data_IF_986591057099
#
_entry.id   IF_986591057099
#
_cell.length_a   1.000
_cell.length_b   1.000
_cell.length_c   1.000
_cell.angle_alpha   90.00
_cell.angle_beta   90.00
_cell.angle_gamma   90.00
#
_symmetry.space_group_name_H-M   'P 1'
#
loop_
_entity.id
_entity.type
_entity.pdbx_description
1 polymer ?
#
# COMPACT_ATOMS: atom_id res chain seq x y z
N UNK A 1 -24.02 5.37 4.70
CA UNK A 1 -25.18 5.32 3.58
C UNK A 1 -25.31 4.01 3.78
N UNK A 2 -26.92 4.03 3.78
CA UNK A 2 -27.51 3.12 4.21
C UNK A 2 -28.13 2.31 2.82
N UNK A 3 -27.60 1.22 2.75
CA UNK A 3 -27.62 0.49 1.40
C UNK A 3 -29.19 -0.06 1.49
N UNK A 4 -30.17 -0.67 0.87
CA UNK A 4 -31.44 -1.25 0.90
C UNK A 4 -32.11 -1.35 -0.61
N UNK A 5 -32.84 -2.44 -0.58
CA UNK A 5 -33.83 -2.65 -1.68
C UNK A 5 -34.79 -1.77 -1.51
N UNK A 6 -34.76 -1.07 -2.55
CA UNK A 6 -36.29 -0.11 -3.16
C UNK A 6 -37.56 -1.74 -3.37
N UNK A 7 -37.04 -2.63 -3.96
CA UNK A 7 -38.00 -3.53 -4.72
C UNK A 7 -38.03 -4.76 -4.78
N UNK A 8 -38.78 -5.80 -4.92
CA UNK A 8 -38.72 -7.40 -5.24
C UNK A 8 -38.75 -7.53 -6.77
N UNK A 9 -37.63 -8.37 -7.56
CA UNK A 9 -38.69 -8.91 -8.60
C UNK A 9 -38.91 -10.24 -8.31
N UNK A 10 -39.94 -10.58 -8.86
CA UNK A 10 -40.70 -11.60 -9.02
C UNK A 10 -40.73 -12.23 -10.15
N UNK A 11 -39.62 -13.87 -10.04
CA UNK A 11 -39.33 -14.67 -11.27
C UNK A 11 -40.26 -15.53 -11.04
N UNK A 12 -41.15 -15.78 -11.11
CA UNK A 12 -42.20 -17.14 -11.57
C UNK A 12 -41.81 -17.94 -12.57
N UNK A 13 -41.59 -16.93 -13.79
CA UNK A 13 -41.51 -17.29 -15.38
C UNK A 13 -39.77 -17.69 -15.60
N UNK A 14 -40.08 -18.74 -16.81
CA UNK A 14 -38.61 -18.49 -17.44
C UNK A 14 -38.33 -17.82 -18.61
N UNK A 15 -39.16 -16.75 -18.77
CA UNK A 15 -38.75 -15.94 -19.84
C UNK A 15 -38.60 -14.94 -19.10
N UNK A 16 -38.16 -13.51 -19.57
CA UNK A 16 -37.88 -12.36 -19.09
C UNK A 16 -38.94 -11.47 -18.89
N UNK A 17 -39.58 -11.25 -19.80
CA UNK A 17 -41.14 -11.08 -20.15
C UNK A 17 -42.30 -11.46 -19.21
N UNK A 18 -42.28 -12.51 -17.90
CA UNK A 18 -43.14 -12.52 -17.26
C UNK A 18 -42.49 -12.04 -15.74
N UNK A 19 -41.44 -11.46 -15.54
CA UNK A 19 -40.85 -10.96 -14.34
C UNK A 19 -41.68 -9.54 -13.96
N UNK A 20 -42.43 -9.60 -12.77
CA UNK A 20 -42.89 -9.08 -12.17
C UNK A 20 -41.67 -7.94 -11.22
N UNK A 21 -42.13 -6.69 -11.87
CA UNK A 21 -41.36 -5.90 -10.43
C UNK A 21 -42.11 -5.32 -9.70
N UNK A 22 -41.83 -4.83 -8.79
CA UNK A 22 -42.85 -4.60 -7.21
C UNK A 22 -41.88 -3.80 -6.07
N UNK A 23 -42.32 -2.32 -6.27
CA UNK A 23 -41.65 -1.55 -5.60
C UNK A 23 -42.35 -1.59 -4.00
N UNK A 24 -41.34 -1.12 -2.93
CA UNK A 24 -41.84 -0.94 -1.62
C UNK A 24 -42.43 0.55 -1.23
N UNK A 25 -43.57 0.66 -1.10
CA UNK A 25 -44.74 1.58 -0.24
C UNK A 25 -44.14 2.24 0.81
N UNK A 26 -43.80 0.85 1.57
CA UNK A 26 -43.41 1.45 3.09
C UNK A 26 -42.52 1.01 3.72
N UNK A 27 -41.56 1.87 4.42
CA UNK A 27 -40.31 1.43 5.04
C UNK A 27 -40.19 1.94 6.71
N UNK A 28 -40.08 0.89 7.70
CA UNK A 28 -39.83 1.22 8.58
C UNK A 28 -38.57 1.07 9.37
N UNK A 29 -38.03 2.68 9.92
CA UNK A 29 -36.94 2.46 10.35
C UNK A 29 -36.63 2.19 12.38
N UNK A 30 -36.33 1.08 12.49
CA UNK A 30 -35.94 1.05 13.52
C UNK A 30 -35.13 1.58 14.19
N UNK A 31 -34.75 2.86 14.80
CA UNK A 31 -33.98 3.91 15.45
C UNK A 31 -33.18 3.41 16.89
N UNK A 32 -32.25 2.63 17.09
CA UNK A 32 -31.73 2.82 18.02
C UNK A 32 -30.77 4.01 19.03
N UNK A 33 -31.31 4.18 20.37
CA UNK A 33 -30.31 5.09 20.37
C UNK A 33 -29.76 4.83 22.22
N UNK A 34 -28.59 5.75 22.37
CA UNK A 34 -28.16 5.68 23.74
C UNK A 34 -28.10 6.82 24.12
N UNK A 35 -28.60 7.69 25.15
CA UNK A 35 -28.79 9.07 25.40
C UNK A 35 -28.74 9.62 24.50
N UNK A 36 -27.92 11.00 23.74
CA UNK A 36 -28.16 11.73 23.17
C UNK A 36 -27.53 11.21 21.79
N UNK A 37 -27.12 10.04 21.24
CA UNK A 37 -26.30 9.13 20.36
C UNK A 37 -26.92 8.14 19.89
N UNK A 38 -27.40 8.05 18.02
CA UNK A 38 -27.65 7.00 17.52
C UNK A 38 -26.92 5.98 17.38
N UNK A 39 -27.15 4.35 18.05
CA UNK A 39 -26.39 3.46 17.91
C UNK A 39 -26.18 2.73 16.67
N UNK A 40 -27.55 2.16 16.11
CA UNK A 40 -28.09 1.73 15.14
C UNK A 40 -29.41 2.48 14.10
N UNK A 41 -29.22 1.91 13.26
CA UNK A 41 -30.53 2.30 12.37
C UNK A 41 -30.99 0.89 11.58
N UNK A 42 -31.94 0.08 12.12
CA UNK A 42 -32.45 -1.16 11.14
C UNK A 42 -33.63 -0.86 10.04
N UNK A 43 -33.21 -0.99 8.88
CA UNK A 43 -34.10 -0.50 8.13
C UNK A 43 -35.13 -1.65 7.49
N UNK A 44 -36.54 -1.95 7.57
CA UNK A 44 -37.29 -2.83 6.84
C UNK A 44 -38.33 -2.61 6.08
N UNK A 45 -38.53 -3.45 4.83
CA UNK A 45 -39.48 -2.49 4.41
C UNK A 45 -40.81 -3.86 4.56
N UNK A 46 -41.75 -3.10 4.38
CA UNK A 46 -42.81 -3.52 4.18
C UNK A 46 -43.56 -4.23 3.03
N UNK A 47 -43.55 -6.46 3.54
CA UNK A 47 -43.78 -7.20 2.04
C UNK A 47 -45.19 -6.79 1.56
N UNK A 48 -45.80 -6.20 2.49
CA UNK A 48 -47.41 -6.20 1.85
C UNK A 48 -48.08 -5.08 1.21
N UNK A 49 -46.88 -4.02 1.80
CA UNK A 49 -47.29 -2.61 0.83
C UNK A 49 -46.47 -2.40 -0.02
N UNK A 50 -46.81 -3.31 -1.45
CA UNK A 50 -45.96 -3.62 -2.42
C UNK A 50 -47.02 -2.96 -3.70
N UNK A 51 -46.21 -1.94 -4.65
CA UNK A 51 -47.27 -1.38 -6.44
C UNK A 51 -46.16 -2.15 -7.13
N UNK A 52 -46.88 -3.00 -8.07
CA UNK A 52 -46.77 -3.51 -9.35
C UNK A 52 -46.48 -2.41 -10.50
N UNK A 53 -45.09 -2.31 -10.47
CA UNK A 53 -44.62 -1.40 -11.86
C UNK A 53 -43.92 -2.18 -12.67
N UNK A 54 -44.85 -3.13 -12.93
CA UNK A 54 -44.26 -4.31 -14.14
C UNK A 54 -44.48 -3.39 -15.59
N UNK A 55 -45.96 -2.70 -15.72
CA UNK A 55 -46.36 -2.10 -17.11
C UNK A 55 -45.27 -0.61 -17.11
N UNK A 56 -45.22 -0.18 -18.19
CA UNK A 56 -44.48 0.85 -18.56
C UNK A 56 -45.58 2.52 -18.40
N UNK A 57 -46.38 2.12 -17.47
CA UNK A 57 -47.75 2.71 -17.12
C UNK A 57 -47.07 4.08 -16.28
N UNK A 58 -47.74 5.52 -15.87
CA UNK A 58 -47.68 6.20 -15.19
C UNK A 58 -48.74 5.67 -13.39
N UNK A 59 -47.89 5.10 -12.49
CA UNK A 59 -48.30 4.98 -11.26
C UNK A 59 -47.96 5.74 -10.39
N UNK A 60 -48.83 6.28 -9.96
CA UNK A 60 -49.23 7.41 -8.46
C UNK A 60 -48.83 6.59 -7.22
N UNK A 61 -47.95 6.53 -6.40
CA UNK A 61 -47.82 5.86 -4.96
C UNK A 61 -47.13 6.82 -4.09
N UNK A 62 -47.72 6.34 -3.29
CA UNK A 62 -47.40 7.41 -1.89
C UNK A 62 -46.59 6.36 -1.20
N UNK A 63 -45.13 6.83 -0.49
CA UNK A 63 -44.22 6.35 -0.12
C UNK A 63 -44.92 7.14 1.12
N UNK A 64 -44.71 5.59 2.30
CA UNK A 64 -45.04 5.77 3.51
C UNK A 64 -43.83 5.75 4.45
N UNK A 65 -43.06 6.40 5.40
CA UNK A 65 -42.40 5.72 6.23
C UNK A 65 -42.84 6.30 7.83
N UNK A 66 -42.43 4.88 8.63
CA UNK A 66 -42.50 4.70 10.24
C UNK A 66 -41.42 4.52 11.11
N UNK A 67 -40.99 5.49 12.27
CA UNK A 67 -40.08 5.38 12.64
C UNK A 67 -40.15 5.11 13.61
N UNK A 68 -39.55 4.10 14.54
CA UNK A 68 -39.95 3.76 16.05
C UNK A 68 -38.87 3.74 16.53
N UNK A 69 -38.43 4.53 17.66
CA UNK A 69 -37.01 4.77 18.56
C UNK A 69 -37.45 4.17 19.70
N UNK A 70 -35.95 3.32 19.97
CA UNK A 70 -35.79 1.90 20.89
C UNK A 70 -34.51 2.22 21.63
N UNK A 71 -34.72 2.51 22.87
CA UNK A 71 -33.70 2.92 23.85
C UNK A 71 -32.52 1.23 23.98
N UNK A 72 -31.19 1.59 23.97
CA UNK A 72 -30.61 0.48 24.40
C UNK A 72 -29.36 1.35 25.31
N UNK A 73 -28.87 -0.14 25.77
CA UNK A 73 -27.55 0.30 27.02
C UNK A 73 -26.50 0.15 26.18
N UNK A 74 -26.20 -0.25 25.06
CA UNK A 74 -24.69 -0.18 24.06
C UNK A 74 -24.29 0.69 24.17
N UNK A 75 -22.72 1.26 24.37
CA UNK A 75 -22.50 2.54 24.20
C UNK A 75 -22.32 2.79 23.21
N UNK A 76 -21.97 4.22 22.79
CA UNK A 76 -21.53 4.56 21.76
C UNK A 76 -20.50 3.96 21.01
N UNK A 77 -19.61 3.60 21.79
CA UNK A 77 -18.08 3.29 21.25
C UNK A 77 -18.10 1.95 20.70
N UNK A 78 -18.81 1.15 21.21
CA UNK A 78 -19.38 -0.46 21.20
C UNK A 78 -20.10 -0.73 19.93
N UNK A 79 -21.17 0.67 19.31
CA UNK A 79 -22.00 0.39 18.31
C UNK A 79 -21.61 -0.58 17.25
N UNK A 80 -20.39 -0.85 17.01
CA UNK A 80 -19.73 -1.97 15.78
C UNK A 80 -19.38 -2.96 16.30
N UNK A 81 -19.25 -3.49 17.05
CA UNK A 81 -18.90 -4.58 17.57
C UNK A 81 -19.26 -5.79 17.31
N UNK A 82 -20.67 -5.94 17.16
CA UNK A 82 -21.70 -6.82 16.34
C UNK A 82 -21.25 -6.51 14.91
N UNK A 83 -20.75 -5.72 13.99
CA UNK A 83 -20.17 -6.18 12.73
C UNK A 83 -18.92 -7.09 12.32
N UNK A 84 -18.47 -6.54 13.62
CA UNK A 84 -16.78 -6.93 13.64
C UNK A 84 -17.21 -8.66 13.75
N UNK A 85 -18.23 -9.22 14.61
CA UNK A 85 -18.43 -10.76 15.13
C UNK A 85 -18.78 -11.08 13.96
N UNK A 86 -19.68 -10.61 12.81
CA UNK A 86 -19.94 -10.83 11.49
C UNK A 86 -19.04 -11.43 10.63
N UNK A 87 -17.59 -10.33 10.73
CA UNK A 87 -16.50 -11.03 10.24
C UNK A 87 -16.22 -12.12 10.66
N UNK A 88 -16.38 -12.38 12.14
CA UNK A 88 -15.34 -13.43 12.79
C UNK A 88 -16.82 -14.77 12.54
N UNK A 89 -17.63 -14.80 11.89
CA UNK A 89 -18.14 -16.48 11.35
C UNK A 89 -17.44 -17.16 11.48
N UNK A 90 -17.81 -18.63 12.15
CA UNK A 90 -16.92 -19.65 11.88
C UNK A 90 -16.44 -19.74 10.51
N UNK A 91 -17.68 -20.31 9.86
CA UNK A 91 -17.23 -20.98 7.85
C UNK A 91 -16.47 -19.04 7.13
N UNK A 92 -16.31 -18.14 7.61
CA UNK A 92 -16.07 -16.82 7.24
C UNK A 92 -14.13 -17.55 8.16
N UNK A 93 -13.88 -17.74 9.17
CA UNK A 93 -12.73 -18.13 9.80
C UNK A 93 -11.81 -18.84 8.65
N UNK A 94 -12.80 -20.25 8.49
CA UNK A 94 -12.02 -21.37 7.66
C UNK A 94 -11.86 -20.76 7.02
N UNK A 95 -12.25 -19.68 5.80
CA UNK A 95 -12.00 -19.66 4.47
C UNK A 95 -10.53 -18.90 4.63
N UNK A 96 -10.77 -17.55 5.27
CA UNK A 96 -9.51 -16.78 5.61
C UNK A 96 -8.20 -18.18 5.61
N UNK A 97 -8.53 -18.88 7.14
CA UNK A 97 -6.93 -19.62 7.33
C UNK A 97 -6.81 -20.64 6.47
N UNK A 98 -7.76 -21.53 5.44
CA UNK A 98 -7.46 -22.12 4.29
C UNK A 98 -6.61 -21.52 3.55
N UNK A 99 -6.85 -20.30 3.48
CA UNK A 99 -6.12 -19.44 2.26
C UNK A 99 -4.71 -19.08 2.97
N UNK A 100 -4.61 -18.40 4.32
CA UNK A 100 -3.50 -18.16 4.76
C UNK A 100 -2.75 -19.71 4.68
N UNK A 101 -3.21 -21.00 4.90
CA UNK A 101 -2.20 -21.98 4.99
C UNK A 101 -1.70 -22.03 3.23
N UNK A 102 -2.75 -22.23 2.83
CA UNK A 102 -2.49 -22.63 1.39
C UNK A 102 -0.74 -21.61 0.82
N UNK A 103 -1.44 -20.47 0.95
CA UNK A 103 -0.35 -19.23 0.37
C UNK A 103 1.34 -19.54 1.35
N UNK A 104 1.24 -19.74 2.44
CA UNK A 104 2.31 -20.21 3.07
C UNK A 104 3.23 -21.71 2.52
N UNK A 105 1.62 -22.60 2.53
CA UNK A 105 2.75 -23.76 1.59
C UNK A 105 3.20 -23.43 0.37
N UNK A 106 2.86 -22.83 -0.64
CA UNK A 106 2.88 -21.87 -1.74
C UNK A 106 4.31 -21.30 -1.85
N UNK A 107 4.67 -20.62 -0.94
CA UNK A 107 5.60 -19.67 -0.95
C UNK A 107 6.85 -20.78 -0.14
N UNK A 108 6.65 -21.47 0.76
CA UNK A 108 7.75 -22.27 1.03
C UNK A 108 8.04 -23.46 0.19
N UNK A 109 7.35 -23.85 -0.84
CA UNK A 109 7.50 -24.80 -1.91
C UNK A 109 8.00 -24.02 -2.67
N UNK A 110 7.60 -23.08 -3.15
CA UNK A 110 8.53 -22.28 -4.07
C UNK A 110 10.09 -21.77 -3.76
N UNK A 111 9.96 -21.43 -2.37
CA UNK A 111 11.21 -20.73 -1.83
C UNK A 111 12.29 -22.03 -1.71
N UNK A 112 11.37 -22.96 -1.90
CA UNK A 112 12.51 -24.18 -1.01
C UNK A 112 12.96 -25.09 -2.84
N UNK A 113 11.83 -25.07 -3.61
CA UNK A 113 12.41 -25.35 -5.41
C UNK A 113 13.51 -24.27 -5.59
N UNK A 114 13.22 -22.95 -5.32
CA UNK A 114 13.99 -21.72 -6.07
C UNK A 114 15.38 -22.62 -5.04
N UNK A 115 15.60 -22.11 -3.83
CA UNK A 115 16.60 -22.87 -2.83
C UNK A 115 17.81 -24.16 -3.93
N UNK A 116 16.77 -25.02 -4.42
CA UNK A 116 17.20 -26.10 -4.32
C UNK A 116 17.94 -26.20 -5.84
N UNK A 117 17.74 -25.46 -6.91
CA UNK A 117 17.95 -25.22 -8.14
C UNK A 117 18.96 -24.02 -7.68
N UNK A 118 19.54 -23.27 -6.94
CA UNK A 118 20.38 -22.12 -6.52
C UNK A 118 21.37 -22.54 -6.04
N UNK A 119 21.17 -23.58 -4.88
CA UNK A 119 22.33 -25.26 -4.38
C UNK A 119 22.65 -25.75 -5.20
N UNK A 120 22.12 -26.23 -6.64
CA UNK A 120 22.65 -27.15 -7.39
C UNK A 120 23.27 -26.43 -8.68
N UNK A 121 22.86 -25.33 -9.13
CA UNK A 121 24.13 -24.26 -9.56
C UNK A 121 25.16 -23.93 -8.90
N UNK A 122 25.06 -23.35 -7.60
CA UNK A 122 26.10 -23.19 -7.07
C UNK A 122 26.84 -24.07 -7.16
N UNK A 123 26.61 -25.16 -6.52
CA UNK A 123 27.64 -26.85 -6.41
C UNK A 123 28.20 -26.85 -7.54
N UNK A 124 27.55 -26.88 -8.51
CA UNK A 124 28.03 -27.21 -10.16
C UNK A 124 28.95 -25.88 -10.57
N UNK A 125 28.76 -24.94 -10.16
CA UNK A 125 29.75 -23.99 -10.21
C UNK A 125 31.29 -24.20 -9.44
N UNK A 126 30.92 -24.19 -8.19
CA UNK A 126 32.24 -24.39 -7.04
C UNK A 126 32.78 -25.55 -7.44
N UNK A 127 32.35 -26.51 -8.27
CA UNK A 127 32.34 -28.23 -8.51
C UNK A 127 33.44 -27.60 -9.87
N UNK A 128 32.89 -27.14 -10.70
CA UNK A 128 33.57 -26.46 -11.91
C UNK A 128 35.14 -26.00 -12.12
N UNK A 129 34.73 -24.99 -11.02
CA UNK A 129 35.73 -23.30 -10.87
C UNK A 129 37.05 -24.23 -10.14
N UNK A 130 36.67 -25.42 -9.37
CA UNK A 130 37.77 -25.82 -8.35
C UNK A 130 38.69 -26.87 -9.01
N UNK A 131 38.15 -27.37 -10.08
CA UNK A 131 39.07 -28.15 -10.86
C UNK A 131 39.43 -27.57 -11.96
N UNK A 132 39.21 -26.53 -12.26
CA UNK A 132 39.81 -25.13 -13.24
C UNK A 132 41.53 -24.29 -12.46
N UNK A 133 41.10 -24.59 -11.42
CA UNK A 133 42.21 -23.77 -10.74
C UNK A 133 43.42 -24.70 -10.94
N UNK A 134 43.43 -25.71 -10.94
CA UNK A 134 44.94 -26.89 -11.48
C UNK A 134 45.45 -26.62 -12.64
N UNK A 135 44.77 -25.82 -13.39
CA UNK A 135 45.22 -25.86 -15.07
C UNK A 135 45.39 -24.34 -15.56
N UNK A 136 45.87 -23.47 -14.91
CA UNK A 136 45.98 -21.78 -14.41
C UNK A 136 47.16 -20.92 -15.26
N UNK A 137 47.44 -21.41 -16.38
CA UNK A 137 47.94 -20.60 -17.58
C UNK A 137 47.55 -19.49 -18.38
N UNK A 138 46.37 -20.27 -19.11
CA UNK A 138 45.61 -19.74 -20.17
C UNK A 138 44.31 -19.61 -20.64
N UNK A 139 43.14 -19.99 -18.98
CA UNK A 139 41.57 -19.38 -19.34
C UNK A 139 41.01 -18.64 -19.58
N UNK A 140 40.47 -17.64 -19.96
CA UNK A 140 39.65 -16.39 -20.13
C UNK A 140 38.32 -16.52 -18.53
N UNK A 141 38.58 -15.76 -17.85
CA UNK A 141 37.63 -15.65 -16.34
C UNK A 141 36.31 -15.35 -17.44
N UNK A 142 35.08 -16.61 -17.31
CA UNK A 142 33.90 -16.70 -17.43
C UNK A 142 32.98 -16.67 -16.03
N UNK A 143 31.89 -15.92 -16.54
CA UNK A 143 30.91 -15.77 -15.79
C UNK A 143 31.08 -14.95 -14.63
N UNK A 144 30.70 -15.22 -13.39
CA UNK A 144 31.00 -14.02 -12.35
C UNK A 144 32.19 -13.81 -11.84
N UNK A 145 32.91 -14.48 -12.45
CA UNK A 145 34.39 -14.29 -11.64
C UNK A 145 34.65 -13.15 -12.33
N UNK A 146 34.59 -13.07 -14.06
CA UNK A 146 34.76 -11.90 -14.68
C UNK A 146 34.22 -10.44 -14.48
N UNK A 147 32.95 -10.71 -13.27
CA UNK A 147 32.45 -9.02 -12.81
C UNK A 147 32.69 -8.81 -12.05
N UNK A 148 33.32 -9.87 -11.09
CA UNK A 148 33.55 -9.53 -9.38
C UNK A 148 33.99 -7.96 -9.11
N UNK A 149 34.91 -7.27 -9.88
CA UNK A 149 35.70 -6.45 -9.63
C UNK A 149 34.42 -5.09 -10.12
N UNK A 150 33.88 -4.95 -10.69
CA UNK A 150 32.91 -4.15 -11.12
C UNK A 150 31.43 -4.18 -10.42
N UNK A 151 30.97 -5.20 -9.41
CA UNK A 151 29.99 -5.50 -8.67
C UNK A 151 29.61 -4.23 -7.54
N UNK A 152 31.00 -4.23 -7.06
CA UNK A 152 31.08 -3.39 -5.67
C UNK A 152 31.09 -1.78 -6.21
N UNK A 153 31.61 -1.29 -7.54
CA UNK A 153 31.90 0.07 -7.90
C UNK A 153 30.55 0.92 -7.61
N UNK A 154 30.81 1.71 -7.17
CA UNK A 154 30.24 3.08 -6.87
C UNK A 154 29.01 3.28 -8.10
N UNK A 155 27.54 3.28 -7.99
CA UNK A 155 27.16 3.73 -9.13
C UNK A 155 27.23 5.40 -9.65
N UNK A 156 26.84 5.46 -11.04
CA UNK A 156 27.24 6.23 -11.56
C UNK A 156 26.02 8.14 -10.79
N UNK A 157 24.94 7.36 -10.34
CA UNK A 157 23.76 8.13 -9.65
C UNK A 157 23.46 7.73 -8.80
N UNK A 158 25.03 8.21 -7.68
CA UNK A 158 25.02 7.68 -6.13
C UNK A 158 23.92 8.51 -5.34
N UNK A 159 23.46 9.60 -5.76
CA UNK A 159 22.56 10.16 -4.82
C UNK A 159 21.14 9.92 -5.28
N UNK A 160 20.56 9.82 -6.56
CA UNK A 160 19.32 8.93 -6.58
C UNK A 160 19.09 8.03 -6.11
N UNK A 161 20.10 6.73 -6.12
CA UNK A 161 20.05 5.53 -5.42
C UNK A 161 19.94 5.42 -3.71
N UNK A 162 20.77 6.01 -3.37
CA UNK A 162 20.54 7.23 -2.04
C UNK A 162 19.67 7.16 -1.45
N UNK A 163 18.87 8.29 -2.17
CA UNK A 163 17.29 9.21 -2.10
C UNK A 163 16.70 8.02 -2.43
N UNK A 164 16.20 7.14 -3.19
CA UNK A 164 15.18 5.86 -3.60
C UNK A 164 15.58 5.04 -2.17
N UNK A 165 17.10 4.45 -1.67
CA UNK A 165 16.81 3.79 -0.69
C UNK A 165 16.31 4.34 0.66
N UNK A 166 16.58 5.59 1.49
CA UNK A 166 15.98 5.85 2.28
C UNK A 166 14.28 6.53 2.10
N UNK A 167 13.55 6.95 0.63
CA UNK A 167 12.29 6.81 0.54
C UNK A 167 12.03 5.19 0.84
N UNK A 168 12.51 4.51 0.40
CA UNK A 168 12.11 2.97 0.71
C UNK A 168 12.17 2.44 2.20
N UNK A 169 13.06 2.40 2.82
CA UNK A 169 13.39 2.27 4.53
C UNK A 169 12.21 2.94 4.69
N UNK A 170 11.79 4.39 4.68
CA UNK A 170 10.76 5.40 5.29
C UNK A 170 9.49 4.26 5.59
N UNK A 171 8.99 3.99 3.78
CA UNK A 171 7.59 3.58 3.72
C UNK A 171 7.48 1.87 4.29
N UNK A 172 8.74 1.71 4.55
CA UNK A 172 8.90 0.56 4.79
C UNK A 172 8.78 -0.03 6.36
N UNK A 173 9.57 1.41 7.09
CA UNK A 173 9.21 1.67 8.71
C UNK A 173 7.59 1.75 8.86
N UNK A 174 7.20 2.54 7.65
CA UNK A 174 5.82 3.13 7.85
C UNK A 174 5.21 2.06 8.40
N UNK A 175 4.82 0.75 7.49
CA UNK A 175 4.37 -0.11 6.69
C UNK A 175 4.28 -0.96 8.63
N UNK A 176 5.29 -1.65 8.88
CA UNK A 176 5.83 -1.71 9.91
C UNK A 176 5.21 -1.21 11.03
N UNK A 177 5.09 -0.18 11.33
CA UNK A 177 4.64 0.29 12.29
C UNK A 177 3.09 1.45 12.53
N UNK A 178 2.65 1.00 11.20
CA UNK A 178 0.81 1.06 11.20
C UNK A 178 0.99 -0.56 11.03
N UNK A 179 1.26 -1.52 10.79
CA UNK A 179 0.92 -3.29 11.19
C UNK A 179 0.91 -3.38 12.40
N UNK A 180 1.80 -3.13 13.77
CA UNK A 180 1.84 -3.09 15.25
C UNK A 180 0.75 -2.25 15.58
N UNK A 181 0.51 -1.16 15.08
CA UNK A 181 -1.32 -0.57 15.77
C UNK A 181 -1.98 -0.93 15.38
N UNK A 182 -2.05 -1.85 14.40
CA UNK A 182 -3.36 -2.32 14.03
C UNK A 182 -3.11 -3.83 15.03
N UNK A 183 -1.98 -4.83 14.80
CA UNK A 183 -1.95 -5.83 15.92
C UNK A 183 -2.41 -5.42 17.03
N UNK A 184 -1.98 -4.54 18.06
CA UNK A 184 -2.41 -4.20 19.04
C UNK A 184 -4.30 -3.41 19.15
N UNK A 185 -4.44 -3.22 18.06
CA UNK A 185 -6.21 -3.03 18.05
C UNK A 185 -6.36 -1.02 17.80
N UNK A 186 -5.23 -0.23 17.70
CA UNK A 186 -5.45 0.69 17.30
C UNK A 186 -6.74 0.96 16.93
N UNK A 187 -6.65 0.62 15.67
CA UNK A 187 -7.46 0.77 14.25
C UNK A 187 -8.47 -0.38 14.16
N UNK A 188 -9.47 0.63 14.18
CA UNK A 188 -10.99 0.06 13.66
C UNK A 188 -11.00 -0.18 12.62
N UNK A 189 -11.67 -1.36 12.18
CA UNK A 189 -11.73 -1.01 10.53
C UNK A 189 -12.29 -0.62 9.79
N UNK A 190 -13.67 0.09 10.26
CA UNK A 190 -14.56 1.18 9.73
C UNK A 190 -14.12 2.54 9.99
N UNK A 191 -13.08 3.02 11.05
CA UNK A 191 -12.86 4.32 11.19
C UNK A 191 -11.64 4.68 10.20
N UNK A 192 -11.98 4.97 9.04
CA UNK A 192 -11.17 5.33 7.55
C UNK A 192 -10.02 6.11 7.93
N UNK A 193 -11.09 7.25 9.00
CA UNK A 193 -9.80 8.39 9.71
C UNK A 193 -9.31 8.40 10.21
N UNK A 194 -9.28 7.66 11.34
CA UNK A 194 -7.72 7.54 11.90
C UNK A 194 -7.11 6.79 11.53
N UNK A 195 -6.85 5.99 10.61
CA UNK A 195 -5.95 5.43 9.96
C UNK A 195 -5.24 6.29 8.49
N UNK A 196 -5.86 7.09 8.37
CA UNK A 196 -5.48 8.27 7.43
C UNK A 196 -5.02 9.32 8.26
N UNK A 197 -5.18 9.86 9.44
CA UNK A 197 -4.52 10.58 10.34
C UNK A 197 -3.51 9.93 11.02
N UNK A 198 -3.60 8.72 11.31
CA UNK A 198 -2.05 7.94 11.76
C UNK A 198 -1.16 7.79 10.66
N UNK A 199 -1.36 7.94 9.27
CA UNK A 199 -0.34 7.78 8.38
C UNK A 199 0.65 8.84 8.08
N UNK A 200 -0.61 10.22 7.97
CA UNK A 200 -0.28 11.28 8.03
C UNK A 200 1.09 11.59 9.05
N UNK A 201 0.58 11.09 10.42
CA UNK A 201 1.36 11.59 11.76
C UNK A 201 2.82 10.44 11.58
N UNK A 202 2.76 9.07 11.43
CA UNK A 202 3.74 8.22 11.20
C UNK A 202 5.08 8.31 10.49
N UNK A 203 4.08 8.79 9.07
CA UNK A 203 5.13 9.15 7.90
C UNK A 203 6.20 10.76 8.09
N UNK A 204 5.36 12.17 8.55
CA UNK A 204 6.10 12.70 9.22
C UNK A 204 7.36 12.88 10.48
N UNK A 205 6.71 11.46 11.32
CA UNK A 205 7.86 10.92 12.43
C UNK A 205 9.30 10.01 11.84
N UNK A 206 8.60 9.27 10.85
CA UNK A 206 10.17 8.35 10.36
C UNK A 206 10.68 9.11 9.10
N UNK A 207 10.23 10.41 8.88
CA UNK A 207 10.95 11.15 8.18
C UNK A 207 12.82 11.58 8.67
N UNK A 208 12.80 11.26 9.57
CA UNK A 208 13.96 11.01 9.90
C UNK A 208 14.71 9.33 10.16
N UNK A 209 14.25 9.02 9.65
CA UNK A 209 14.98 7.51 9.53
C UNK A 209 15.40 7.71 7.71
N UNK A 210 14.31 8.28 7.33
CA UNK A 210 14.81 8.49 5.57
C UNK A 210 16.23 9.62 5.21
N UNK A 211 15.84 10.41 6.33
CA UNK A 211 16.87 11.39 5.90
C UNK A 211 18.78 10.99 6.69
N UNK A 212 18.39 9.51 7.85
CA UNK A 212 19.43 9.50 8.42
C UNK A 212 20.28 7.87 6.83
N UNK A 213 18.99 7.14 6.23
CA UNK A 213 19.39 6.17 5.74
C UNK A 213 20.27 6.44 4.50
N UNK A 214 19.50 7.64 3.59
CA UNK A 214 20.08 8.27 2.78
C UNK A 214 21.34 9.26 2.64
N UNK A 215 21.10 9.68 3.92
CA UNK A 215 22.57 10.27 3.85
C UNK A 215 23.62 9.71 4.16
N UNK A 216 24.18 8.80 5.62
CA UNK A 216 24.93 7.69 5.86
C UNK A 216 25.01 7.02 4.42
N UNK A 217 23.87 6.22 3.68
CA UNK A 217 24.72 5.47 2.65
C UNK A 217 25.29 6.41 1.15
N UNK A 218 24.93 7.71 1.12
CA UNK A 218 25.37 8.62 0.02
C UNK A 218 26.89 8.82 0.41
N UNK A 219 26.91 9.08 1.81
CA UNK A 219 28.49 9.12 2.58
C UNK A 219 29.45 7.92 2.46
N UNK A 220 28.83 7.12 2.84
CA UNK A 220 29.81 5.79 2.36
C UNK A 220 30.16 5.80 0.83
N UNK A 221 29.56 6.08 -0.02
CA UNK A 221 29.11 5.78 -1.66
C UNK A 221 30.34 7.09 -2.09
N UNK A 222 30.99 7.87 -0.98
CA UNK A 222 31.96 8.73 -1.41
C UNK A 222 31.41 10.38 -1.89
N UNK A 223 30.15 10.63 -1.48
CA UNK A 223 29.35 11.83 -1.88
C UNK A 223 29.65 12.56 -0.89
N UNK A 224 29.97 14.00 -1.45
CA UNK A 224 30.23 14.99 -0.86
C UNK A 224 28.92 16.12 -0.61
N UNK A 225 27.54 16.28 -1.76
CA UNK A 225 26.74 16.94 -1.35
C UNK A 225 25.36 16.55 -1.01
N UNK A 226 25.77 16.46 0.46
CA UNK A 226 24.76 15.52 1.02
C UNK A 226 23.57 16.25 1.45
N UNK A 227 23.43 17.42 1.22
CA UNK A 227 22.22 18.62 1.59
C UNK A 227 21.60 18.31 0.13
N UNK A 228 21.99 18.06 -1.09
CA UNK A 228 21.48 17.99 -2.43
C UNK A 228 20.77 16.76 -2.59
N UNK A 229 21.14 15.59 -1.76
CA UNK A 229 20.86 14.24 -1.63
C UNK A 229 19.77 14.45 -0.85
N UNK A 230 19.63 14.95 0.74
CA UNK A 230 18.85 15.37 1.59
C UNK A 230 17.63 15.77 0.80
N UNK A 231 17.84 16.84 0.30
CA UNK A 231 17.25 17.32 -0.64
C UNK A 231 16.21 16.57 -1.58
N UNK A 232 17.07 15.70 -2.70
CA UNK A 232 16.08 14.80 -3.12
C UNK A 232 15.35 13.75 -2.58
N UNK A 233 16.05 13.00 -1.01
CA UNK A 233 15.04 12.03 -0.38
C UNK A 233 13.48 12.33 -0.37
N UNK A 234 13.89 14.14 0.22
CA UNK A 234 12.55 14.61 0.42
C UNK A 234 11.59 14.96 -0.75
N UNK A 235 12.12 15.18 -2.10
CA UNK A 235 11.20 15.76 -3.01
C UNK A 235 11.05 14.12 -3.77
N UNK A 236 11.76 13.46 -4.03
CA UNK A 236 11.62 11.72 -4.82
C UNK A 236 10.54 11.46 -5.13
N UNK A 237 9.48 11.41 -3.76
CA UNK A 237 8.57 10.77 -3.21
C UNK A 237 7.23 11.18 -3.29
N UNK A 238 7.29 12.56 -2.56
CA UNK A 238 6.66 13.62 -2.19
C UNK A 238 6.25 14.64 -3.42
N UNK A 239 7.21 14.74 -3.89
CA UNK A 239 6.98 15.71 -5.24
C UNK A 239 5.78 15.04 -6.31
N UNK A 240 6.28 13.63 -6.56
CA UNK A 240 5.51 13.13 -7.67
C UNK A 240 3.49 12.84 -7.09
N UNK A 241 3.90 12.83 -5.90
CA UNK A 241 2.65 12.38 -4.64
C UNK A 241 2.04 13.38 -4.61
N UNK A 242 2.57 15.09 -4.23
CA UNK A 242 1.71 15.86 -4.43
C UNK A 242 1.59 16.73 -5.61
N UNK A 243 2.04 16.15 -6.99
CA UNK A 243 1.51 16.60 -8.33
C UNK A 243 0.46 15.41 -8.43
N UNK A 244 0.06 14.71 -8.41
CA UNK A 244 -0.90 13.48 -8.32
C UNK A 244 -2.30 14.17 -7.34
N UNK A 245 -1.90 14.28 -5.72
CA UNK A 245 -2.68 14.77 -5.44
C UNK A 245 -3.30 15.91 -5.78
N UNK A 246 -2.46 17.38 -6.01
CA UNK A 246 -3.09 18.50 -6.30
C UNK A 246 -3.74 18.26 -8.05
N UNK A 247 -3.71 17.49 -8.67
CA UNK A 247 -4.90 16.86 -9.80
C UNK A 247 -5.93 16.40 -9.28
N UNK A 248 -6.11 15.26 -8.52
CA UNK A 248 -7.28 14.50 -8.62
C UNK A 248 -8.12 15.49 -7.29
N UNK A 249 -7.55 16.41 -6.83
CA UNK A 249 -8.16 17.28 -5.57
C UNK A 249 -8.58 17.97 -6.35
N UNK A 250 -7.76 18.96 -7.48
CA UNK A 250 -8.78 19.77 -8.78
C UNK A 250 -9.51 19.09 -9.01
N UNK A 251 -9.63 17.94 -9.81
CA UNK A 251 -10.94 16.90 -10.16
C UNK A 251 -12.04 16.94 -8.87
N UNK A 252 -11.58 16.33 -8.00
CA UNK A 252 -12.29 16.59 -7.32
C UNK A 252 -13.50 17.92 -6.68
N UNK A 253 -12.74 18.87 -6.83
CA UNK A 253 -13.42 20.31 -6.43
C UNK A 253 -14.42 20.33 -7.67
N UNK A 254 -13.63 20.00 -9.11
CA UNK A 254 -15.11 20.51 -10.10
C UNK A 254 -16.09 19.69 -10.18
N UNK A 255 -15.91 18.28 -9.84
CA UNK A 255 -17.04 17.43 -9.48
C UNK A 255 -17.90 17.47 -8.40
N UNK A 256 -17.56 18.22 -7.53
CA UNK A 256 -17.94 19.06 -6.53
C UNK A 256 -18.77 17.79 -4.93
N UNK A 257 -17.24 16.97 -5.45
CA UNK A 257 -17.09 15.57 -4.78
C UNK A 257 -16.77 15.42 -3.35
N UNK A 258 -17.53 15.30 -2.46
CA UNK A 258 -17.27 14.64 -1.28
C UNK A 258 -16.34 14.31 -0.70
N UNK A 259 -15.30 13.54 -1.58
CA UNK A 259 -14.10 13.14 -1.53
C UNK A 259 -12.88 14.65 -1.92
N UNK A 260 -12.80 15.41 -1.82
CA UNK A 260 -12.28 17.09 -2.01
C UNK A 260 -11.78 17.05 -1.08
N UNK A 261 -10.63 17.32 -0.97
CA UNK A 261 -10.05 17.82 0.68
C UNK A 261 -10.08 19.35 1.07
N UNK A 262 -10.85 19.66 1.15
CA UNK A 262 -11.02 21.02 1.72
C UNK A 262 -10.08 21.85 2.50
N UNK A 263 -9.81 23.10 1.97
CA UNK A 263 -8.40 24.19 1.76
C UNK A 263 -7.61 24.04 3.27
N UNK A 264 -8.47 23.93 4.40
CA UNK A 264 -8.27 24.02 5.85
C UNK A 264 -7.26 22.48 5.71
N UNK A 265 -7.63 21.53 5.40
CA UNK A 265 -6.92 19.86 5.61
C UNK A 265 -5.69 20.47 4.97
N UNK A 266 -5.61 20.81 3.82
CA UNK A 266 -4.27 20.89 2.95
C UNK A 266 -3.29 21.63 3.87
N UNK A 267 -3.86 23.03 4.28
CA UNK A 267 -3.33 23.80 5.13
C UNK A 267 -2.15 23.26 5.92
N UNK A 268 -3.56 22.67 6.70
CA UNK A 268 -2.64 21.42 7.88
C UNK A 268 -1.42 20.29 8.08
N UNK A 269 -1.98 19.76 6.38
CA UNK A 269 -1.11 18.95 5.70
C UNK A 269 0.30 19.41 5.59
N UNK A 270 0.67 20.67 5.25
CA UNK A 270 1.79 21.53 4.49
C UNK A 270 2.53 21.88 5.67
N UNK A 271 1.32 22.35 6.82
CA UNK A 271 2.21 22.52 8.37
C UNK A 271 2.96 21.70 8.80
N UNK A 272 2.50 20.57 9.04
CA UNK A 272 2.76 19.23 9.64
C UNK A 272 4.30 18.78 8.60
N UNK A 273 4.60 18.95 6.73
CA UNK A 273 5.28 18.59 6.24
C UNK A 273 6.15 19.80 6.65
N UNK A 274 6.33 21.02 6.43
CA UNK A 274 7.10 22.19 6.91
C UNK A 274 7.64 22.28 8.49
N UNK A 275 7.18 21.60 9.56
CA UNK A 275 7.54 22.02 10.77
C UNK A 275 7.70 20.95 11.75
N UNK A 276 7.42 19.37 11.06
CA UNK A 276 7.46 18.50 11.51
C UNK A 276 8.24 17.48 10.49
N UNK A 277 8.00 17.16 9.24
CA UNK A 277 9.07 16.04 8.51
C UNK A 277 10.14 16.92 8.28
N UNK A 278 9.97 18.07 7.54
CA UNK A 278 11.41 18.73 6.71
C UNK A 278 12.52 18.51 8.14
N UNK A 279 12.06 19.79 9.34
CA UNK A 279 13.19 19.77 10.41
C UNK A 279 13.48 17.82 10.29
N UNK A 280 13.11 17.10 10.97
CA UNK A 280 13.18 15.55 11.49
C UNK A 280 14.01 15.16 9.97
N UNK A 281 13.65 15.09 8.96
CA UNK A 281 14.45 14.98 7.80
C UNK A 281 16.05 15.55 7.83
N UNK A 282 16.02 17.02 8.17
CA UNK A 282 17.53 17.34 8.23
C UNK A 282 18.06 16.97 9.37
N UNK A 283 17.66 16.76 10.49
CA UNK A 283 18.32 16.45 11.99
C UNK A 283 18.79 14.59 11.47
N UNK A 284 17.64 14.17 11.13
CA UNK A 284 18.50 12.79 10.66
C UNK A 284 19.50 12.95 9.28
N UNK A 285 19.49 13.51 8.40
CA UNK A 285 20.40 13.52 7.34
C UNK A 285 21.84 13.64 8.14
N UNK A 286 21.51 15.28 9.32
CA UNK A 286 22.71 15.44 10.17
C UNK A 286 23.32 14.05 10.61
N UNK A 287 22.75 13.65 11.36
CA UNK A 287 23.00 12.27 12.03
C UNK A 287 23.56 11.04 10.75
N UNK A 288 23.12 11.25 9.73
CA UNK A 288 23.87 10.47 9.24
C UNK A 288 25.10 10.50 8.20
N UNK A 289 24.94 11.75 8.01
CA UNK A 289 26.77 12.37 7.83
C UNK A 289 27.34 12.05 8.75
N UNK A 290 27.13 12.66 10.38
CA UNK A 290 28.01 11.81 11.27
C UNK A 290 28.67 10.39 11.14
N UNK A 291 27.22 10.04 10.48
CA UNK A 291 28.28 7.68 11.11
C UNK A 291 28.91 7.83 10.35
N UNK A 292 30.16 7.31 11.09
CA UNK A 292 31.52 6.52 10.47
C UNK A 292 31.07 5.16 9.93
N UNK A 293 30.47 5.29 9.01
CA UNK A 293 30.07 3.88 8.76
C UNK A 293 30.61 3.78 7.27
N UNK A 294 32.09 3.21 7.14
CA UNK A 294 32.76 3.09 5.56
C UNK A 294 31.87 1.44 4.54
N UNK A 295 31.84 2.11 3.53
CA UNK A 295 31.25 1.18 2.32
C UNK A 295 32.71 -0.23 2.55
N UNK A 296 32.29 -1.30 3.28
CA UNK A 296 32.94 -2.19 2.93
C UNK A 296 32.75 -3.35 2.05
N UNK A 297 33.40 -3.16 1.20
CA UNK A 297 33.56 -3.95 -0.19
C UNK A 297 33.60 -5.85 -0.13
N UNK A 298 32.89 -6.39 -0.42
CA UNK A 298 33.65 -7.79 0.21
C UNK A 298 34.92 -8.16 -0.89
N UNK A 299 34.83 -7.72 -1.77
CA UNK A 299 36.26 -7.73 -2.94
C UNK A 299 36.53 -6.37 -3.59
N UNK A 300 37.71 -6.49 -4.27
CA UNK A 300 38.39 -5.19 -4.18
C UNK A 300 37.67 -5.12 -6.07
N UNK A 301 37.24 -3.91 -5.86
CA UNK A 301 36.81 -3.14 -7.44
C UNK A 301 38.34 -2.66 -8.37
N UNK A 302 37.66 -3.10 -9.82
CA UNK A 302 38.56 -2.40 -10.35
C UNK A 302 38.19 -0.79 -10.90
N UNK A 303 39.56 -0.35 -11.18
CA UNK A 303 39.63 1.39 -11.40
C UNK A 303 39.06 1.62 -13.23
N UNK A 304 38.72 0.95 -13.90
CA UNK A 304 37.99 1.11 -14.54
C UNK A 304 37.03 -0.11 -15.22
N UNK A 305 36.01 0.78 -15.82
CA UNK A 305 34.81 -0.05 -16.10
C UNK A 305 35.41 -0.83 -17.06
N UNK A 306 34.78 -1.93 -17.37
CA UNK A 306 35.09 -2.46 -18.76
C UNK A 306 34.15 -2.69 -19.73
N UNK A 307 34.71 -2.24 -20.95
CA UNK A 307 33.24 -2.15 -22.11
C UNK A 307 32.43 -3.11 -22.46
N UNK A 308 31.72 -3.12 -22.11
CA UNK A 308 29.97 -3.58 -22.46
C UNK A 308 29.56 -3.61 -24.23
N UNK A 309 29.55 -4.78 -24.39
CA UNK A 309 29.04 -4.43 -26.16
C UNK A 309 27.95 -3.83 -26.22
N UNK A 310 27.76 -3.17 -27.05
CA UNK A 310 26.83 -2.73 -27.62
C UNK A 310 25.08 -3.57 -27.51
N UNK A 311 24.60 -3.39 -26.70
CA UNK A 311 23.00 -3.85 -26.75
C UNK A 311 22.04 -3.84 -27.62
N UNK A 312 21.26 -5.06 -28.27
CA UNK A 312 20.33 -4.65 -29.29
C UNK A 312 19.08 -4.16 -28.67
N UNK A 313 18.20 -3.31 -29.48
CA UNK A 313 17.07 -2.56 -28.83
C UNK A 313 16.31 -2.72 -27.78
N UNK A 314 15.77 -4.34 -27.71
CA UNK A 314 15.01 -4.64 -27.13
C UNK A 314 15.27 -5.31 -25.51
N UNK A 315 16.92 -4.97 -25.26
CA UNK A 315 17.58 -5.27 -24.37
C UNK A 315 17.86 -4.37 -23.48
N UNK A 316 17.69 -3.14 -23.52
CA UNK A 316 18.00 -1.36 -23.63
C UNK A 316 17.02 -1.59 -22.22
N UNK A 317 17.29 -0.49 -21.48
CA UNK A 317 16.41 0.01 -20.37
C UNK A 317 15.29 -0.15 -20.29
N UNK A 318 14.74 0.94 -21.35
CA UNK A 318 13.44 1.33 -21.06
C UNK A 318 12.31 0.24 -21.74
N UNK A 319 12.63 -0.86 -22.66
CA UNK A 319 11.86 -1.96 -22.85
C UNK A 319 11.52 -3.49 -21.80
N UNK A 320 13.28 -3.05 -21.19
CA UNK A 320 13.11 -4.31 -19.84
C UNK A 320 12.17 -3.65 -18.67
N UNK A 321 12.16 -2.22 -18.36
CA UNK A 321 11.37 -2.03 -17.26
C UNK A 321 9.73 -1.93 -17.73
N UNK A 322 9.70 -2.17 -19.25
CA UNK A 322 8.31 -2.02 -19.47
C UNK A 322 7.92 -3.70 -19.07
N UNK A 323 8.59 -4.26 -19.76
CA UNK A 323 8.83 -6.10 -19.65
C UNK A 323 8.05 -6.33 -18.10
N UNK A 324 9.37 -6.32 -17.11
CA UNK A 324 9.67 -6.75 -16.00
C UNK A 324 8.44 -5.97 -14.76
N UNK A 325 7.46 -5.24 -15.43
CA UNK A 325 6.61 -4.44 -14.31
C UNK A 325 7.43 -3.26 -13.66
N UNK A 326 6.79 -2.38 -12.85
CA UNK A 326 7.46 -1.28 -12.27
C UNK A 326 6.63 -1.88 -10.75
#
# INVERSE_FOLDING_TARGET
>A
PIWGFIGKVDKEGKDPSDYRYYLYKHIHFDIFYNKDRVIEINVRTDQNALVDVTEDNEVDAEFLYTVKWKETNTPFDKRMDKYSQSSSLPHHLEIHWFSIINSCVTVLLLTGFLATILMRVLKNDFVKYAHDEETAEDQEETGWKYIHGDVFRFPKFKSVFAAALGSGTQLFTLTVFIFILALVGVFYPYNRGALFTALVVIYALTSGIAGYTATSFYCQLEGSNWVRNLILTGCLFCGPLFLTFCFLNTVAIVYNATAALPFGTIVVIVLIWTLVTSPLLVLGGIAGKNSKAEFQAPVRTTKYPREIPPLPWYRGTIPQMAMAGF
#
